data_IF_909673101233
#
_entry.id   IF_909673101233
#
_cell.length_a   1.000
_cell.length_b   1.000
_cell.length_c   1.000
_cell.angle_alpha   90.00
_cell.angle_beta   90.00
_cell.angle_gamma   90.00
#
_symmetry.space_group_name_H-M   'P 1'
#
loop_
_entity.id
_entity.type
_entity.pdbx_description
1 polymer ?
#
# COMPACT_ATOMS: atom_id res chain seq x y z
N UNK A 1 -10.49 7.89 6.04
CA UNK A 1 -9.07 7.15 6.70
C UNK A 1 -7.97 8.51 6.90
N UNK A 2 -6.91 8.47 7.77
CA UNK A 2 -6.74 9.84 8.20
C UNK A 2 -5.45 10.27 7.48
N UNK A 3 -5.18 11.34 6.85
CA UNK A 3 -4.11 11.46 6.55
C UNK A 3 -2.72 11.52 7.39
N UNK A 4 -3.18 11.93 8.64
CA UNK A 4 -1.34 11.67 9.31
C UNK A 4 -1.39 10.58 9.81
N UNK A 5 -2.11 9.33 9.89
CA UNK A 5 -1.85 8.08 9.81
C UNK A 5 -1.64 7.20 9.07
N UNK A 6 -1.49 7.84 7.70
CA UNK A 6 -0.92 7.43 6.42
C UNK A 6 0.54 7.76 6.04
N UNK A 7 0.87 8.97 6.49
CA UNK A 7 1.99 9.69 6.32
C UNK A 7 2.73 8.88 7.36
N UNK A 8 2.33 8.75 9.00
CA UNK A 8 2.73 7.90 9.73
C UNK A 8 3.22 5.84 9.24
N UNK A 9 2.15 5.68 8.62
CA UNK A 9 2.92 4.16 8.26
C UNK A 9 3.62 4.10 7.77
N UNK A 10 3.43 5.01 6.53
CA UNK A 10 4.43 5.48 5.30
C UNK A 10 5.54 5.17 5.50
N UNK A 11 6.02 6.18 6.76
CA UNK A 11 7.71 6.51 7.12
C UNK A 11 7.68 5.09 8.26
N UNK A 12 7.17 4.44 8.42
CA UNK A 12 7.06 3.44 9.37
C UNK A 12 7.57 2.33 8.21
N UNK A 13 7.31 2.27 7.17
CA UNK A 13 7.47 1.28 6.19
C UNK A 13 9.22 1.57 5.33
N UNK A 14 10.52 0.49 5.40
CA UNK A 14 11.06 0.42 4.72
C UNK A 14 10.38 0.31 2.93
N UNK A 15 9.72 -0.61 3.13
CA UNK A 15 9.42 -0.63 1.28
C UNK A 15 8.70 0.92 1.11
N UNK A 16 7.56 0.20 -0.23
CA UNK A 16 6.99 1.78 -0.63
C UNK A 16 5.19 1.66 -0.10
N UNK A 17 4.76 2.84 -0.03
CA UNK A 17 3.83 2.90 -0.02
C UNK A 17 2.78 3.88 -0.92
N UNK A 18 1.76 2.96 -1.86
CA UNK A 18 1.54 3.58 -2.99
C UNK A 18 0.11 3.88 -2.84
N UNK A 19 -0.06 4.85 -2.63
CA UNK A 19 -1.67 5.77 -3.25
C UNK A 19 -2.55 5.88 -4.48
N UNK A 20 -3.15 6.52 -4.22
CA UNK A 20 -4.20 6.63 -5.81
C UNK A 20 -3.65 7.78 -6.55
N UNK A 21 -2.66 8.58 -6.10
CA UNK A 21 -2.25 9.61 -6.48
C UNK A 21 -0.83 9.23 -7.20
N UNK A 22 -0.46 8.28 -6.89
CA UNK A 22 0.60 7.71 -6.85
C UNK A 22 1.11 7.50 -8.96
N UNK A 23 1.53 7.77 -9.57
CA UNK A 23 2.31 7.67 -11.48
C UNK A 23 1.95 6.16 -11.37
N UNK A 24 2.94 5.39 -10.04
CA UNK A 24 2.57 3.98 -10.50
C UNK A 24 1.55 3.01 -10.18
N UNK A 25 0.20 3.80 -9.13
CA UNK A 25 -0.69 3.03 -8.93
C UNK A 25 -1.41 2.40 -9.81
N UNK A 26 -1.35 2.66 -11.05
CA UNK A 26 -2.18 1.46 -12.11
C UNK A 26 -1.57 0.21 -12.31
N UNK A 27 -0.48 0.54 -12.46
CA UNK A 27 0.80 -0.86 -12.59
C UNK A 27 0.42 -1.43 -11.65
N UNK A 28 0.67 -1.05 -10.23
CA UNK A 28 0.97 -1.64 -9.33
C UNK A 28 -0.27 -2.37 -8.50
N UNK A 29 -1.57 -2.08 -9.08
CA UNK A 29 -2.96 -3.06 -8.97
C UNK A 29 -2.84 -3.82 -9.35
N UNK A 30 -2.14 -4.19 -10.95
CA UNK A 30 -2.61 -5.08 -11.70
C UNK A 30 -2.31 -6.30 -10.98
N UNK A 31 -3.05 -7.16 -11.93
CA UNK A 31 -3.95 -8.64 -10.89
C UNK A 31 -3.29 -9.30 -12.08
N UNK A 32 -2.82 -10.84 -12.03
CA UNK A 32 -2.43 -11.68 -13.40
C UNK A 32 -3.77 -11.73 -14.53
N UNK A 33 -5.01 -11.73 -13.52
CA UNK A 33 -6.23 -12.13 -14.31
C UNK A 33 -6.86 -10.11 -14.63
N UNK A 34 -6.60 -10.30 -16.00
CA UNK A 34 -6.89 -8.67 -16.47
C UNK A 34 -8.67 -7.76 -16.48
N UNK A 35 -9.24 -9.23 -16.41
CA UNK A 35 -11.23 -8.80 -16.25
C UNK A 35 -11.20 -8.23 -14.42
N UNK A 36 -9.97 -8.65 -13.54
CA UNK A 36 -10.35 -8.05 -12.10
C UNK A 36 -10.18 -6.53 -12.28
N UNK A 37 -10.74 -5.61 -12.04
CA UNK A 37 -10.52 -4.59 -11.82
C UNK A 37 -10.51 -3.48 -10.35
N UNK A 38 -9.62 -4.60 -9.84
CA UNK A 38 -9.51 -3.43 -8.00
C UNK A 38 -8.87 -1.91 -7.46
N UNK A 39 -9.51 -1.17 -7.12
CA UNK A 39 -8.49 0.18 -6.56
C UNK A 39 -8.63 0.29 -5.36
N UNK A 40 -8.02 -0.68 -4.86
CA UNK A 40 -7.29 -0.35 -3.41
C UNK A 40 -7.28 1.23 -2.83
N UNK A 41 -7.40 1.52 -1.65
CA UNK A 41 -7.22 2.61 -0.96
C UNK A 41 -5.32 3.27 -1.16
N UNK A 42 -4.85 1.93 -0.58
CA UNK A 42 -3.71 2.24 -0.77
C UNK A 42 -2.42 0.81 -0.93
N UNK A 43 -1.64 0.55 -1.50
CA UNK A 43 -0.51 -1.01 -1.70
C UNK A 43 0.58 -1.19 -1.11
N UNK A 44 0.85 -1.66 0.26
CA UNK A 44 2.22 -1.46 0.73
C UNK A 44 2.98 -2.45 0.22
N UNK A 45 4.15 -2.19 -0.50
CA UNK A 45 5.23 -3.46 -0.60
C UNK A 45 5.97 -3.24 0.34
N UNK A 46 6.04 -4.35 0.72
CA UNK A 46 6.28 -4.64 2.11
C UNK A 46 8.17 -5.20 1.62
N UNK A 47 9.15 -5.01 2.24
CA UNK A 47 10.58 -5.66 1.91
C UNK A 47 11.18 -6.70 2.98
N UNK A 48 10.35 -7.05 4.48
CA UNK A 48 10.77 -7.16 5.39
C UNK A 48 9.86 -7.72 6.24
N UNK A 49 10.02 -8.35 7.41
CA UNK A 49 8.80 -9.00 8.49
C UNK A 49 8.06 -7.32 8.86
N UNK A 50 9.06 -6.63 9.41
CA UNK A 50 8.92 -5.54 9.96
C UNK A 50 7.61 -4.99 9.21
N UNK A 51 8.12 -4.36 7.86
CA UNK A 51 7.14 -3.63 7.01
C UNK A 51 5.20 -4.70 6.88
N UNK A 52 5.30 -6.02 6.86
CA UNK A 52 4.37 -7.00 6.71
C UNK A 52 3.17 -6.88 8.35
N UNK A 53 4.71 -6.64 9.48
CA UNK A 53 3.54 -6.48 10.87
C UNK A 53 3.26 -5.00 11.02
N UNK A 54 2.96 -3.83 10.75
CA UNK A 54 3.40 -2.62 10.36
C UNK A 54 2.02 -2.34 9.55
N UNK A 55 2.19 -2.98 8.06
CA UNK A 55 0.80 -3.19 6.95
C UNK A 55 -0.11 -3.89 8.01
N UNK A 56 -0.12 -5.11 8.76
CA UNK A 56 -1.06 -5.45 9.39
C UNK A 56 -1.37 -4.51 10.60
N UNK A 57 -1.08 -3.81 11.48
CA UNK A 57 -1.25 -3.20 12.62
C UNK A 57 -1.83 -2.27 11.95
N UNK A 58 -1.65 -1.46 11.01
CA UNK A 58 -2.58 -0.55 10.22
C UNK A 58 -3.70 -1.23 9.37
N UNK A 59 -4.06 -1.97 8.80
CA UNK A 59 -5.21 -2.43 8.54
C UNK A 59 -6.10 -3.28 9.31
N UNK A 60 -6.14 -3.22 10.50
CA UNK A 60 -7.06 -4.06 11.25
C UNK A 60 -8.53 -3.08 12.03
#
# INVERSE_FOLDING_TARGET
MNNDAIVKFAQSLRGSLIGRDDPGYDEARKLYNGMIDKRPALIARCVDVADVVSAVNFGR
#
